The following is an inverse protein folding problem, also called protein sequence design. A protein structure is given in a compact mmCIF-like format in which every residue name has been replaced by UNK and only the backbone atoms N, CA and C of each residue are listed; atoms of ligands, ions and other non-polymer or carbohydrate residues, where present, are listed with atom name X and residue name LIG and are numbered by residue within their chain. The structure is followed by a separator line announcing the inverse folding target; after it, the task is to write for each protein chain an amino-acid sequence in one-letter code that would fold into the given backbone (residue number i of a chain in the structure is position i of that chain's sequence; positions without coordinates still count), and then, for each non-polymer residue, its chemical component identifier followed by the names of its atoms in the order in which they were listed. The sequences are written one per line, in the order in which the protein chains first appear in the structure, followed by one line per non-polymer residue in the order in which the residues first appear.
data_IF_865216644302
#
_entry.id   IF_865216644302
#
_cell.length_a   1.000
_cell.length_b   1.000
_cell.length_c   1.000
_cell.angle_alpha   90.00
_cell.angle_beta   90.00
_cell.angle_gamma   90.00
#
_symmetry.space_group_name_H-M   'P 1'
#
loop_
_entity.id
_entity.type
_entity.pdbx_description
1 polymer ?
#
# COMPACT_ATOMS: atom_id res chain seq x y z
N UNK A 1 -18.55 2.05 -9.29
CA UNK A 1 -18.71 0.32 -9.65
C UNK A 1 -20.07 0.37 -8.23
N UNK A 2 -21.40 -0.42 -8.50
CA UNK A 2 -22.10 -0.55 -7.65
C UNK A 2 -21.83 -2.19 -7.34
N UNK A 3 -21.51 -2.32 -6.34
CA UNK A 3 -21.17 -3.73 -6.29
C UNK A 3 -22.75 -4.52 -5.72
N UNK A 4 -23.33 -5.20 -6.16
CA UNK A 4 -24.47 -6.00 -6.00
C UNK A 4 -24.56 -7.39 -5.89
N UNK A 5 -25.25 -7.96 -4.66
CA UNK A 5 -24.90 -9.63 -4.90
C UNK A 5 -26.58 -9.74 -4.03
N UNK A 6 -26.82 -11.63 -4.66
CA UNK A 6 -28.39 -11.96 -3.82
C UNK A 6 -27.45 -13.03 -3.43
N UNK A 7 -27.72 -13.20 -2.22
CA UNK A 7 -28.38 -12.51 -1.20
C UNK A 7 -27.47 -11.21 -0.82
N UNK A 8 -28.23 -10.24 0.17
CA UNK A 8 -27.52 -8.97 0.15
C UNK A 8 -25.99 -9.17 0.95
N UNK A 9 -24.90 -8.94 0.47
CA UNK A 9 -23.45 -8.78 1.09
C UNK A 9 -23.25 -7.28 1.19
N UNK A 10 -22.35 -7.16 2.18
CA UNK A 10 -21.24 -6.00 2.16
C UNK A 10 -20.49 -6.02 1.34
N UNK A 11 -20.39 -4.91 0.37
CA UNK A 11 -19.47 -4.69 -0.48
C UNK A 11 -18.03 -5.38 -0.50
N UNK A 12 -17.69 -5.62 1.47
CA UNK A 12 -16.15 -6.25 1.21
C UNK A 12 -16.61 -7.66 1.53
N UNK A 13 -17.32 -8.37 1.63
CA UNK A 13 -18.15 -9.96 1.33
C UNK A 13 -17.96 -9.84 -0.24
N UNK A 14 -18.75 -9.24 -1.39
CA UNK A 14 -18.41 -9.43 -2.31
C UNK A 14 -17.13 -9.42 -3.00
N UNK A 15 -16.12 -8.73 -2.52
CA UNK A 15 -14.97 -8.52 -3.24
C UNK A 15 -14.18 -9.75 -2.69
N UNK A 16 -14.23 -9.90 -1.19
CA UNK A 16 -13.56 -11.41 -0.71
C UNK A 16 -14.47 -12.36 -1.37
N UNK A 17 -15.50 -12.38 -1.79
CA UNK A 17 -15.85 -13.63 -2.65
C UNK A 17 -15.02 -13.39 -4.22
N UNK A 18 -15.37 -12.48 -4.86
CA UNK A 18 -14.82 -12.42 -6.33
C UNK A 18 -12.77 -12.67 -5.91
N UNK A 19 -12.38 -12.13 -5.53
CA UNK A 19 -11.07 -12.29 -5.12
C UNK A 19 -10.58 -13.88 -4.51
N UNK A 20 -11.18 -14.33 -3.25
CA UNK A 20 -11.02 -15.52 -2.64
C UNK A 20 -11.62 -16.65 -2.96
N UNK A 21 -13.05 -16.47 -3.82
CA UNK A 21 -13.86 -17.43 -3.56
C UNK A 21 -14.58 -17.94 -2.46
N UNK A 22 -14.58 -17.06 -1.53
CA UNK A 22 -14.98 -16.99 0.10
C UNK A 22 -15.52 -15.90 0.17
N UNK A 23 -16.48 -15.89 1.39
CA UNK A 23 -17.03 -14.18 2.10
C UNK A 23 -16.11 -14.00 3.64
N UNK A 24 -16.58 -12.84 4.11
CA UNK A 24 -15.82 -12.78 4.91
C UNK A 24 -16.03 -14.08 6.42
N UNK A 25 -17.22 -14.19 6.43
CA UNK A 25 -17.47 -14.94 7.66
C UNK A 25 -16.95 -16.78 7.87
N UNK A 26 -16.01 -16.81 6.74
CA UNK A 26 -14.74 -17.67 7.39
C UNK A 26 -13.45 -17.11 7.40
N UNK A 27 -13.51 -16.58 8.32
CA UNK A 27 -12.81 -15.90 9.38
C UNK A 27 -11.51 -15.50 7.90
N UNK A 28 -11.21 -14.53 7.53
CA UNK A 28 -10.39 -13.70 6.81
C UNK A 28 -10.08 -12.47 6.98
N UNK A 29 -8.83 -12.47 8.08
CA UNK A 29 -7.84 -11.61 8.88
C UNK A 29 -7.68 -10.21 7.85
N UNK A 30 -8.37 -10.45 6.72
CA UNK A 30 -7.90 -9.39 5.35
C UNK A 30 -9.23 -8.35 5.51
N UNK A 31 -8.80 -7.05 5.46
CA UNK A 31 -9.95 -5.81 5.05
C UNK A 31 -10.18 -5.90 3.95
N UNK A 32 -11.62 -5.20 3.64
CA UNK A 32 -11.46 -4.99 1.82
C UNK A 32 -10.71 -4.00 1.48
N UNK A 33 -9.89 -3.69 1.75
CA UNK A 33 -9.10 -2.71 1.15
C UNK A 33 -7.60 -3.73 1.35
N UNK A 34 -7.00 -4.54 2.25
CA UNK A 34 -5.77 -5.12 1.50
C UNK A 34 -6.07 -6.11 0.58
N UNK A 35 -7.47 -6.42 0.46
CA UNK A 35 -7.84 -7.58 -0.82
C UNK A 35 -7.95 -6.87 -2.15
N UNK A 36 -8.50 -5.72 -2.20
CA UNK A 36 -8.52 -5.19 -3.64
C UNK A 36 -7.00 -4.70 -3.77
N UNK A 37 -5.85 -4.34 -2.49
CA UNK A 37 -4.56 -4.15 -3.15
C UNK A 37 -4.01 -4.88 -3.76
N UNK A 38 -3.96 -6.05 -2.96
CA UNK A 38 -3.79 -7.44 -3.56
C UNK A 38 -3.94 -7.86 -4.96
N UNK A 39 -5.01 -7.79 -5.48
CA UNK A 39 -5.83 -8.19 -6.48
C UNK A 39 -5.45 -7.11 -7.14
N UNK A 40 -5.08 -5.98 -6.96
CA UNK A 40 -4.83 -4.84 -7.88
C UNK A 40 -3.13 -4.94 -7.72
N UNK A 41 -2.51 -5.49 -7.17
CA UNK A 41 -0.67 -5.90 -7.45
C UNK A 41 -0.45 -7.43 -8.13
N UNK A 42 -1.33 -8.33 -7.67
CA UNK A 42 -1.55 -9.58 -8.44
C UNK A 42 -1.92 -9.66 -10.27
N UNK A 43 -3.00 -8.59 -10.38
CA UNK A 43 -3.40 -8.99 -11.79
C UNK A 43 -2.80 -7.74 -12.44
N UNK A 44 -2.36 -6.60 -11.93
CA UNK A 44 -2.28 -5.57 -13.00
C UNK A 44 -0.98 -5.46 -12.07
N UNK A 45 0.28 -5.57 -11.29
CA UNK A 45 1.58 -5.30 -11.30
C UNK A 45 2.79 -5.76 -12.36
N UNK A 46 2.93 -5.89 -13.09
CA UNK A 46 3.73 -6.80 -14.68
C UNK A 46 3.14 -5.66 -15.69
N UNK A 47 1.82 -5.69 -15.54
CA UNK A 47 1.14 -4.39 -16.82
C UNK A 47 1.78 -3.02 -16.20
N UNK A 48 1.37 -2.67 -14.88
CA UNK A 48 1.76 -1.41 -14.74
C UNK A 48 2.92 -1.55 -14.47
N UNK A 49 4.28 -2.14 -14.38
CA UNK A 49 5.74 -2.19 -14.90
C UNK A 49 5.69 -1.77 -16.02
N UNK A 50 5.48 -2.96 -16.74
CA UNK A 50 5.51 -2.69 -18.70
C UNK A 50 5.04 -1.29 -19.21
N UNK A 51 4.08 -0.71 -18.96
CA UNK A 51 3.43 0.42 -19.46
C UNK A 51 3.70 1.49 -18.81
N UNK A 52 3.78 1.91 -17.32
CA UNK A 52 4.10 2.64 -16.94
C UNK A 52 5.44 2.92 -16.18
N UNK A 53 6.41 2.20 -16.15
CA UNK A 53 7.89 2.07 -15.28
C UNK A 53 7.52 2.05 -14.33
N UNK A 54 6.32 2.22 -13.36
CA UNK A 54 6.65 2.10 -11.74
C UNK A 54 6.31 0.08 -11.58
N UNK A 55 7.48 0.52 -10.37
CA UNK A 55 7.79 -0.62 -9.85
C UNK A 55 6.90 -1.64 -8.72
N UNK A 56 6.14 -0.79 -7.97
CA UNK A 56 5.30 -0.85 -7.00
C UNK A 56 4.33 -0.50 -6.52
N UNK A 57 3.16 -0.88 -6.57
CA UNK A 57 2.06 0.12 -5.97
C UNK A 57 1.57 -0.53 -4.71
N UNK A 58 1.51 -0.03 -3.21
CA UNK A 58 1.05 -0.49 -1.97
C UNK A 58 -0.23 0.75 -1.75
N UNK A 59 -0.89 -0.18 -0.89
CA UNK A 59 -2.29 0.07 -0.45
C UNK A 59 -2.38 0.04 1.21
N UNK A 60 -2.28 0.33 1.82
CA UNK A 60 -2.64 -0.04 3.11
C UNK A 60 -3.54 0.70 3.74
N UNK A 61 -4.46 -0.15 4.74
CA UNK A 61 -5.78 0.30 5.36
C UNK A 61 -5.17 -0.16 7.07
N UNK A 62 -5.28 0.86 8.05
CA UNK A 62 -5.51 1.40 9.43
C UNK A 62 -6.91 0.81 9.77
N UNK A 63 -6.63 -0.35 10.49
CA UNK A 63 -8.27 -1.02 10.62
C UNK A 63 -7.80 -0.82 12.36
N UNK A 64 -7.94 -0.05 12.85
CA UNK A 64 -7.79 -0.42 14.79
C UNK A 64 -8.79 -1.04 15.02
N UNK A 65 -8.65 -2.11 15.63
CA UNK A 65 -9.88 -2.70 16.74
C UNK A 65 -10.02 -2.48 17.60
N UNK A 66 -11.69 -1.71 17.50
CA UNK A 66 -12.62 -1.23 18.11
C UNK A 66 -12.98 -0.46 18.62
N UNK A 67 -12.57 1.07 17.29
CA UNK A 67 -13.67 2.45 17.16
C UNK A 67 -13.96 2.20 15.54
N UNK A 68 -15.22 3.37 15.22
CA UNK A 68 -15.77 3.55 14.12
C UNK A 68 -15.08 3.53 13.29
N UNK A 69 -14.61 2.54 12.25
CA UNK A 69 -13.98 2.54 10.99
C UNK A 69 -13.46 4.00 10.10
N UNK A 70 -12.74 5.00 10.92
CA UNK A 70 -11.92 5.90 10.21
C UNK A 70 -11.19 5.14 9.67
N UNK A 71 -11.75 5.02 7.73
CA UNK A 71 -10.69 3.80 7.28
C UNK A 71 -9.37 5.17 6.42
N UNK A 72 -8.51 5.04 7.50
CA UNK A 72 -6.82 5.70 7.27
C UNK A 72 -6.56 4.95 6.10
N UNK A 73 -6.65 5.02 4.48
CA UNK A 73 -6.32 4.68 3.30
C UNK A 73 -5.05 5.49 2.78
N UNK A 74 -3.94 4.98 3.13
CA UNK A 74 -2.86 5.26 1.92
C UNK A 74 -2.19 4.29 0.63
N UNK A 75 -2.60 4.93 -0.22
CA UNK A 75 -1.85 4.52 -1.24
C UNK A 75 -0.17 5.11 -1.88
N UNK A 76 0.67 4.11 -2.32
CA UNK A 76 1.87 4.33 -2.27
C UNK A 76 2.56 3.84 -3.67
N UNK A 77 2.77 4.60 -4.61
CA UNK A 77 3.56 4.33 -6.22
C UNK A 77 5.01 4.43 -5.62
N UNK A 78 5.70 3.43 -5.71
CA UNK A 78 7.24 3.22 -5.71
C UNK A 78 7.96 3.20 -7.48
N UNK A 79 8.71 3.91 -7.48
CA UNK A 79 9.49 3.46 -8.98
C UNK A 79 10.60 3.44 -8.84
N UNK A 80 12.01 2.66 -8.93
CA UNK A 80 13.41 2.53 -8.86
C UNK A 80 13.68 3.25 -10.44
N UNK A 81 14.32 4.00 -10.01
CA UNK A 81 15.19 4.88 -11.35
C UNK A 81 16.24 4.24 -11.69
N UNK A 82 17.14 3.43 -10.54
CA UNK A 82 17.92 2.43 -11.44
C UNK A 82 17.90 1.64 -9.77
N UNK A 83 19.59 0.78 -9.90
CA UNK A 83 19.86 -0.04 -8.68
C UNK A 83 20.13 0.35 -7.65
N UNK A 84 20.65 1.73 -7.28
CA UNK A 84 20.79 2.25 -5.53
C UNK A 84 19.32 3.84 -5.70
N UNK A 85 18.83 3.70 -6.59
CA UNK A 85 17.59 4.96 -6.60
C UNK A 85 16.25 4.46 -6.57
N UNK A 86 15.24 4.71 -5.50
CA UNK A 86 14.08 4.36 -5.33
C UNK A 86 12.93 5.55 -4.97
N UNK A 87 11.62 5.90 -6.07
CA UNK A 87 11.47 6.92 -5.58
C UNK A 87 10.19 6.25 -4.94
N UNK A 88 9.39 6.95 -4.14
CA UNK A 88 8.19 6.63 -3.35
C UNK A 88 7.39 7.83 -3.52
N UNK A 89 5.87 8.08 -3.75
CA UNK A 89 5.11 9.07 -3.55
C UNK A 89 3.96 8.58 -3.01
N UNK A 90 3.67 8.97 -1.85
CA UNK A 90 2.60 8.39 -1.23
C UNK A 90 0.78 9.19 -0.54
N UNK A 91 -0.01 9.14 -1.04
CA UNK A 91 -1.18 9.72 -0.86
C UNK A 91 -2.15 9.29 0.13
N UNK A 92 -2.77 9.37 1.21
CA UNK A 92 -3.47 9.29 2.09
C UNK A 92 -4.74 9.77 2.96
N UNK A 93 -5.84 9.46 2.97
CA UNK A 93 -6.37 10.00 3.73
C UNK A 93 -6.71 9.80 5.56
N UNK A 94 -6.33 10.86 6.38
CA UNK A 94 -6.62 10.27 8.07
C UNK A 94 -8.05 11.33 8.51
N UNK A 95 -8.01 11.17 9.91
CA UNK A 95 -8.67 12.02 10.57
C UNK A 95 -8.73 13.41 10.26
N UNK A 96 -7.35 14.13 10.14
CA UNK A 96 -6.51 15.46 10.15
C UNK A 96 -6.78 15.80 8.26
N UNK A 97 -7.25 15.21 7.49
CA UNK A 97 -7.36 15.47 6.25
C UNK A 97 -6.25 14.61 5.02
N UNK A 98 -6.40 15.38 3.99
CA UNK A 98 -5.49 14.61 2.99
C UNK A 98 -3.59 14.86 3.57
N UNK A 99 -3.56 13.72 3.08
CA UNK A 99 -1.73 13.80 3.48
C UNK A 99 -0.48 12.99 2.54
N UNK A 100 0.30 13.95 1.92
CA UNK A 100 1.24 13.36 0.88
C UNK A 100 2.93 13.61 1.30
N UNK A 101 3.04 12.28 0.80
CA UNK A 101 4.25 12.33 0.97
C UNK A 101 5.57 11.80 0.05
N UNK A 102 6.89 11.89 0.13
CA UNK A 102 7.43 11.59 -0.86
C UNK A 102 9.05 11.33 -0.46
N UNK A 103 9.45 10.21 -1.08
CA UNK A 103 10.30 9.63 0.29
C UNK A 103 11.18 8.94 -0.80
N UNK A 104 12.49 9.01 -0.72
CA UNK A 104 13.99 8.63 -1.88
C UNK A 104 14.66 8.19 -0.65
N UNK A 105 14.60 6.34 -1.19
CA UNK A 105 15.57 5.79 -0.76
C UNK A 105 16.77 5.47 -1.58
N UNK A 106 18.33 5.79 -1.34
CA UNK A 106 19.21 5.97 -1.60
C UNK A 106 20.31 4.25 -1.09
N UNK A 107 20.36 3.42 -1.96
CA UNK A 107 21.26 2.27 -1.46
C UNK A 107 22.79 2.91 -1.77
N UNK A 108 23.27 2.96 -0.10
CA UNK A 108 24.69 3.08 -0.38
C UNK A 108 25.77 2.35 -0.73
N UNK A 109 25.43 1.40 0.27
CA UNK A 109 25.89 -0.19 -0.07
C UNK A 109 24.86 -1.00 0.14
N UNK A 110 25.47 -2.56 -0.13
CA UNK A 110 24.39 -3.63 -0.30
C UNK A 110 23.64 -4.12 0.83
N UNK A 111 24.53 -3.38 1.98
CA UNK A 111 24.41 -3.54 3.38
C UNK A 111 23.56 -1.94 3.51
N UNK A 112 23.63 -0.87 3.33
CA UNK A 112 23.66 0.11 3.73
C UNK A 112 22.36 0.95 2.71
N UNK A 113 21.53 1.12 3.30
CA UNK A 113 20.24 2.10 2.78
C UNK A 113 19.59 3.66 3.95
N UNK A 114 20.06 4.66 3.06
CA UNK A 114 19.49 5.67 3.20
C UNK A 114 18.38 6.39 2.78
N UNK A 115 17.07 6.54 3.64
CA UNK A 115 15.63 7.26 3.12
C UNK A 115 15.98 8.92 3.47
N UNK A 116 15.17 9.26 2.55
CA UNK A 116 15.00 11.25 3.26
C UNK A 116 13.08 10.85 2.52
N UNK A 117 12.48 10.92 3.69
CA UNK A 117 10.79 11.61 3.43
C UNK A 117 10.66 13.27 3.76
N UNK A 118 9.83 13.54 2.69
CA UNK A 118 8.89 14.96 2.95
C UNK A 118 8.11 14.91 2.53
N UNK A 119 6.95 15.29 3.77
CA UNK A 119 5.61 15.47 3.84
C UNK A 119 5.13 16.62 3.35
N UNK A 120 3.39 16.36 2.75
CA UNK A 120 3.16 18.21 2.18
C UNK A 120 2.80 19.12 3.44
N UNK A 121 3.30 18.74 5.10
CA UNK A 121 2.76 19.93 5.85
C UNK A 121 4.08 20.31 6.33
N UNK A 122 5.69 20.26 5.31
CA UNK A 122 6.93 20.57 5.65
C UNK A 122 7.49 19.89 6.59
N UNK A 123 7.27 18.86 6.90
CA UNK A 123 7.99 17.78 7.49
C UNK A 123 8.90 17.18 7.06
N UNK A 124 10.33 17.15 7.34
CA UNK A 124 11.76 16.05 7.01
C UNK A 124 12.20 15.28 7.71
N UNK A 125 12.17 14.03 6.88
CA UNK A 125 12.66 12.84 7.71
C UNK A 125 13.67 12.28 6.96
N UNK A 126 14.47 11.80 7.87
CA UNK A 126 16.09 10.94 7.47
C UNK A 126 16.22 9.97 8.17
N UNK A 127 16.08 8.92 7.15
CA UNK A 127 16.61 7.21 7.95
C UNK A 127 17.51 6.70 7.38
N UNK A 128 18.43 5.92 8.39
CA UNK A 128 19.29 4.98 7.74
C UNK A 128 19.32 3.39 8.45
N UNK A 129 19.11 2.67 7.54
CA UNK A 129 18.77 1.63 7.31
C UNK A 129 20.29 0.57 7.37
N UNK A 130 20.30 -0.23 8.32
CA UNK A 130 21.38 -1.37 8.29
C UNK A 130 21.04 -2.60 7.80
N UNK A 131 21.52 -3.40 7.35
CA UNK A 131 21.60 -4.64 7.07
C UNK A 131 22.44 -6.09 7.10
N UNK A 132 22.32 -6.49 8.49
CA UNK A 132 23.60 -7.68 8.12
C UNK A 132 22.49 -9.17 8.22
N UNK A 133 23.47 -10.40 7.19
CA UNK A 133 22.76 -11.30 7.24
C UNK A 133 23.89 -12.14 8.22
N UNK A 134 23.80 -13.23 9.11
CA UNK A 134 24.34 -14.34 9.51
C UNK A 134 24.68 -15.19 8.71
N UNK A 135 25.50 -16.04 8.50
CA UNK A 135 25.26 -17.26 7.67
C UNK A 135 25.97 -18.46 9.07
#
# INVERSE_FOLDING_TARGET
FDLTSQPVLESSDILSLVLLGKTKGEKSSFSAGQLVSQAIALTYGDAIKKKTGIDSIEIKTDEEKGKKASGNITATIGKSLNDRVTYYYSIGKDERGLKSSTTIEYKFFDNILVDTEYDSTGKVGAGIRYRRSFR
#
